data_IF_848156219599
#
_entry.id   IF_848156219599
#
_cell.length_a   1.000
_cell.length_b   1.000
_cell.length_c   1.000
_cell.angle_alpha   90.00
_cell.angle_beta   90.00
_cell.angle_gamma   90.00
#
_symmetry.space_group_name_H-M   'P 1'
#
loop_
_entity.id
_entity.type
_entity.pdbx_description
1 polymer ?
#
# COMPACT_ATOMS: atom_id res chain seq x y z
N UNK A 1 -0.85 7.09 27.08
CA UNK A 1 -1.60 8.35 26.79
C UNK A 1 -1.57 8.04 25.28
N UNK A 2 -2.93 8.45 25.22
CA UNK A 2 -2.98 7.88 23.27
C UNK A 2 -2.72 9.08 22.97
N UNK A 3 -1.76 9.47 21.72
CA UNK A 3 -1.54 10.57 21.48
C UNK A 3 -3.39 11.30 20.69
N UNK A 4 -3.73 12.53 20.52
CA UNK A 4 -4.60 12.83 19.89
C UNK A 4 -4.47 12.81 18.35
N UNK A 5 -3.64 12.07 17.42
CA UNK A 5 -3.40 11.35 16.28
C UNK A 5 -4.31 10.13 16.67
N UNK A 6 -4.55 9.13 17.45
CA UNK A 6 -4.51 7.83 17.82
C UNK A 6 -6.27 8.15 18.22
N UNK A 7 -6.44 9.56 19.05
CA UNK A 7 -8.20 9.47 19.20
C UNK A 7 -8.97 9.61 17.92
N UNK A 8 -8.07 10.58 17.05
CA UNK A 8 -8.39 10.95 15.69
C UNK A 8 -8.52 9.92 14.60
N UNK A 9 -7.98 9.07 14.92
CA UNK A 9 -8.08 7.28 13.60
C UNK A 9 -9.01 6.45 14.35
N UNK A 10 -9.14 6.76 15.99
CA UNK A 10 -10.55 5.80 16.50
C UNK A 10 -11.75 6.41 15.84
N UNK A 11 -11.96 7.41 16.22
CA UNK A 11 -13.02 8.15 15.51
C UNK A 11 -13.53 7.73 14.11
N UNK A 12 -12.28 8.26 13.19
CA UNK A 12 -12.48 7.36 12.11
C UNK A 12 -12.98 5.86 11.91
N UNK A 13 -12.32 5.17 12.58
CA UNK A 13 -12.79 3.66 12.49
C UNK A 13 -14.13 3.18 12.78
N UNK A 14 -14.63 4.15 14.10
CA UNK A 14 -16.13 3.95 14.62
C UNK A 14 -17.18 4.71 13.76
N UNK A 15 -16.93 5.75 12.77
CA UNK A 15 -17.30 6.15 11.64
C UNK A 15 -17.57 4.67 10.76
N UNK A 16 -16.85 4.35 10.22
CA UNK A 16 -16.85 2.94 9.69
C UNK A 16 -17.95 1.72 9.71
N UNK A 17 -17.64 1.50 11.24
CA UNK A 17 -18.29 0.61 12.12
C UNK A 17 -20.19 1.33 12.26
N UNK A 18 -20.28 2.63 12.63
CA UNK A 18 -21.60 3.06 12.49
C UNK A 18 -21.65 4.56 12.19
N UNK A 19 -22.67 4.70 11.58
CA UNK A 19 -23.40 5.65 11.15
C UNK A 19 -23.06 7.28 11.76
N UNK A 20 -23.60 7.10 13.18
CA UNK A 20 -23.79 8.29 13.94
C UNK A 20 -22.50 7.86 15.11
N UNK A 21 -21.56 7.20 14.59
CA UNK A 21 -20.29 7.45 15.87
C UNK A 21 -19.59 8.20 15.93
N UNK A 22 -20.05 9.09 14.88
CA UNK A 22 -19.34 10.33 14.87
C UNK A 22 -20.05 12.38 14.20
N UNK A 23 -19.93 13.35 15.00
CA UNK A 23 -21.06 14.23 14.31
C UNK A 23 -20.48 14.66 13.30
N UNK A 24 -19.41 15.03 13.03
CA UNK A 24 -18.75 15.59 11.26
C UNK A 24 -17.46 14.56 11.15
N UNK A 25 -17.47 13.70 9.90
CA UNK A 25 -16.37 13.12 9.89
C UNK A 25 -15.45 14.21 9.12
N UNK A 26 -16.09 15.00 8.20
CA UNK A 26 -15.33 16.05 7.89
C UNK A 26 -14.80 16.91 8.89
N UNK A 27 -14.83 17.37 9.95
CA UNK A 27 -14.35 17.50 11.78
C UNK A 27 -12.98 17.14 12.09
N UNK A 28 -13.41 15.54 12.12
CA UNK A 28 -12.76 14.55 12.70
C UNK A 28 -11.46 14.61 11.32
N UNK A 29 -11.47 15.04 10.23
CA UNK A 29 -10.42 14.74 9.04
C UNK A 29 -9.64 15.74 9.18
N UNK A 30 -10.36 17.09 9.89
CA UNK A 30 -9.86 18.19 9.26
C UNK A 30 -8.46 18.56 11.07
N UNK A 31 -9.28 17.77 11.79
CA UNK A 31 -8.63 17.82 13.03
C UNK A 31 -7.53 16.82 13.23
N UNK A 32 -7.49 16.02 12.47
CA UNK A 32 -6.47 14.63 12.04
C UNK A 32 -5.59 15.46 11.32
N UNK A 33 -5.36 15.77 10.36
CA UNK A 33 -4.42 16.67 9.60
C UNK A 33 -3.95 17.79 10.51
N UNK A 34 -4.38 18.34 11.17
CA UNK A 34 -3.74 19.97 12.02
C UNK A 34 -2.85 18.46 13.07
N UNK A 35 -3.51 17.84 13.57
CA UNK A 35 -2.84 16.97 14.48
C UNK A 35 -1.08 15.93 14.08
N UNK A 36 -1.56 15.80 12.69
CA UNK A 36 -0.47 15.27 12.34
C UNK A 36 0.72 15.91 11.95
N UNK A 37 0.27 17.31 11.46
CA UNK A 37 1.00 18.36 11.61
C UNK A 37 2.02 18.60 12.36
N UNK A 38 1.13 18.93 13.85
CA UNK A 38 1.94 19.11 15.06
C UNK A 38 2.93 18.20 14.97
N UNK A 39 2.19 16.90 15.25
CA UNK A 39 3.48 15.66 15.41
C UNK A 39 4.69 15.58 14.92
N UNK A 40 4.66 15.72 13.25
CA UNK A 40 5.40 15.92 12.81
C UNK A 40 6.77 16.88 13.14
N UNK A 41 6.39 18.05 13.45
CA UNK A 41 7.41 19.15 13.40
C UNK A 41 7.98 19.04 15.19
N UNK A 42 7.06 18.54 15.85
CA UNK A 42 7.57 18.62 17.70
C UNK A 42 8.40 18.04 17.85
N UNK A 43 8.97 16.27 17.27
CA UNK A 43 10.15 15.97 17.70
C UNK A 43 9.81 15.28 16.92
N UNK A 44 11.55 14.23 16.77
CA UNK A 44 11.89 13.06 15.69
C UNK A 44 11.10 12.24 16.67
N UNK A 45 10.66 11.75 17.91
CA UNK A 45 10.27 10.47 18.30
C UNK A 45 8.56 10.23 18.25
N UNK A 46 8.42 11.89 18.30
CA UNK A 46 6.77 12.16 18.01
C UNK A 46 6.39 11.52 16.25
N UNK A 47 7.21 12.19 15.21
CA UNK A 47 7.34 11.77 14.04
C UNK A 47 6.96 10.65 13.58
N UNK A 48 8.00 9.97 14.46
CA UNK A 48 8.11 8.35 13.99
C UNK A 48 6.73 7.71 14.77
N UNK A 49 6.72 7.75 16.08
CA UNK A 49 4.95 7.46 16.59
C UNK A 49 4.32 7.85 15.40
N UNK A 50 3.85 9.43 15.03
CA UNK A 50 2.87 9.45 14.31
C UNK A 50 2.79 8.82 12.79
N UNK A 51 4.10 8.74 12.77
CA UNK A 51 3.89 7.78 11.28
C UNK A 51 3.94 6.11 11.50
N UNK A 52 4.30 5.56 12.43
CA UNK A 52 3.55 4.01 12.84
C UNK A 52 2.06 3.97 13.42
N UNK A 53 1.44 5.38 13.68
CA UNK A 53 0.09 5.45 13.99
C UNK A 53 -0.61 5.45 12.11
N UNK A 54 0.02 6.55 11.47
CA UNK A 54 -0.64 6.58 10.27
C UNK A 54 -0.68 5.52 9.22
N UNK A 55 0.17 4.67 9.35
CA UNK A 55 1.15 3.58 8.21
C UNK A 55 0.44 1.93 9.24
N UNK A 56 1.37 1.62 10.59
CA UNK A 56 1.27 0.54 11.06
C UNK A 56 0.34 -0.04 11.83
N UNK A 57 0.13 0.99 12.72
CA UNK A 57 -0.92 0.96 13.77
C UNK A 57 -2.19 -0.56 13.36
N UNK A 58 -2.40 -1.33 14.64
CA UNK A 58 -3.35 -2.23 14.17
C UNK A 58 -4.42 -1.39 15.50
N UNK A 59 -4.46 -1.03 16.25
CA UNK A 59 -5.17 -0.11 16.84
C UNK A 59 -4.89 0.45 17.96
N UNK A 60 -5.28 2.32 17.06
CA UNK A 60 -6.37 2.40 16.49
C UNK A 60 -6.06 1.96 15.47
N UNK A 61 -6.82 1.28 13.90
CA UNK A 61 -6.39 0.87 12.79
C UNK A 61 -5.86 2.28 11.96
N UNK A 62 -5.03 1.65 11.64
CA UNK A 62 -3.90 2.91 10.31
C UNK A 62 -4.69 3.90 9.73
N UNK A 63 -4.83 4.57 8.73
CA UNK A 63 -5.29 5.12 7.80
C UNK A 63 -5.24 4.29 6.59
N UNK A 64 -4.20 3.62 6.13
CA UNK A 64 -3.75 2.53 5.11
C UNK A 64 -5.07 1.21 5.50
N UNK A 65 -5.18 0.81 6.99
CA UNK A 65 -6.52 -0.08 7.50
C UNK A 65 -7.86 0.30 7.05
N UNK A 66 -7.70 2.03 7.19
CA UNK A 66 -9.45 2.29 7.13
C UNK A 66 -9.65 2.56 5.38
N UNK A 67 -8.51 3.05 4.49
CA UNK A 67 -8.78 2.38 3.19
C UNK A 67 -8.93 1.13 2.76
N UNK A 68 -8.03 0.20 3.25
CA UNK A 68 -8.28 -1.13 2.96
C UNK A 68 -9.77 -2.06 3.42
N UNK A 69 -10.87 -1.10 4.66
CA UNK A 69 -11.79 -1.71 5.37
C UNK A 69 -12.84 -1.07 4.25
N UNK A 70 -12.42 -0.03 3.88
CA UNK A 70 -13.65 1.20 3.28
C UNK A 70 -13.84 0.89 1.73
N UNK A 71 -12.49 0.01 1.07
CA UNK A 71 -12.99 -0.27 -0.32
C UNK A 71 -13.69 -1.31 -0.34
N UNK A 72 -14.17 -2.16 0.15
CA UNK A 72 -14.99 -3.51 0.22
C UNK A 72 -16.26 -3.38 0.93
N UNK A 73 -16.45 -1.74 1.42
CA UNK A 73 -18.07 -1.38 2.12
C UNK A 73 -19.12 -2.17 1.30
N UNK A 74 -19.74 -3.01 2.10
CA UNK A 74 -20.98 -3.71 1.68
C UNK A 74 -22.53 -3.05 1.69
N UNK A 75 -22.42 -2.40 2.88
CA UNK A 75 -23.72 -1.59 2.73
C UNK A 75 -24.11 -0.09 1.74
N UNK A 76 -24.54 -0.60 0.83
CA UNK A 76 -24.97 0.40 -0.40
C UNK A 76 -25.04 1.89 0.08
N UNK A 77 -26.40 1.54 1.39
CA UNK A 77 -26.64 3.25 1.34
C UNK A 77 -26.09 4.41 1.74
N UNK A 78 -24.76 3.81 2.59
CA UNK A 78 -23.65 4.44 3.20
C UNK A 78 -21.96 4.44 2.04
N UNK A 79 -21.89 3.59 0.91
CA UNK A 79 -21.34 3.86 0.23
C UNK A 79 -20.73 5.22 -0.39
N UNK A 80 -21.52 5.50 -0.49
CA UNK A 80 -21.19 7.10 -1.25
C UNK A 80 -20.64 7.90 -0.51
N UNK A 81 -20.67 7.62 0.98
CA UNK A 81 -20.34 8.88 2.24
C UNK A 81 -18.67 8.00 2.52
N UNK A 82 -18.36 6.96 2.62
CA UNK A 82 -17.67 5.96 2.88
C UNK A 82 -16.48 6.16 1.58
N UNK A 83 -17.28 6.06 0.86
CA UNK A 83 -16.08 6.62 -0.94
C UNK A 83 -16.01 7.76 -0.54
N UNK A 84 -16.55 8.90 0.15
CA UNK A 84 -15.96 10.17 -0.22
C UNK A 84 -14.96 10.47 1.11
N UNK A 85 -15.29 9.87 2.14
CA UNK A 85 -14.20 9.82 3.37
C UNK A 85 -13.21 9.08 2.81
N UNK A 86 -13.00 8.22 2.56
CA UNK A 86 -11.52 7.23 1.57
C UNK A 86 -10.85 8.33 0.50
N UNK A 87 -11.92 8.82 -0.56
CA UNK A 87 -11.04 9.76 -1.42
C UNK A 87 -10.38 11.09 -0.65
N UNK A 88 -10.79 11.27 1.03
CA UNK A 88 -10.56 12.48 1.35
C UNK A 88 -9.32 12.20 2.55
N UNK A 89 -8.95 10.67 2.91
CA UNK A 89 -8.54 10.09 3.46
C UNK A 89 -6.40 9.89 2.78
N UNK A 90 -7.28 9.84 1.56
CA UNK A 90 -6.25 9.52 0.44
C UNK A 90 -5.61 10.93 -0.14
N UNK A 91 -5.94 11.87 0.12
CA UNK A 91 -5.63 12.86 0.08
C UNK A 91 -4.73 13.53 1.32
N UNK A 92 -5.34 13.05 2.09
CA UNK A 92 -4.51 13.80 3.59
C UNK A 92 -3.24 12.72 3.25
N UNK A 93 -2.90 11.41 3.26
CA UNK A 93 -2.06 10.60 3.07
C UNK A 93 -1.02 11.68 1.53
N UNK A 94 -1.93 11.69 0.81
CA UNK A 94 -1.13 12.38 -0.32
C UNK A 94 -0.27 13.86 -0.32
N UNK A 95 -0.81 14.61 0.92
CA UNK A 95 -0.63 15.82 1.30
C UNK A 95 0.94 15.77 2.09
N UNK A 96 0.70 14.68 3.42
CA UNK A 96 1.39 14.35 3.94
C UNK A 96 2.97 14.17 3.51
N UNK A 97 2.92 13.10 2.62
CA UNK A 97 3.99 12.75 1.28
C UNK A 97 4.66 13.81 0.68
N UNK A 98 3.89 14.91 0.25
CA UNK A 98 4.30 15.96 0.15
C UNK A 98 5.28 16.65 0.68
N UNK A 99 4.54 16.91 1.82
CA UNK A 99 5.06 17.77 2.67
C UNK A 99 6.54 16.81 3.61
N UNK A 100 6.48 15.86 4.07
CA UNK A 100 7.19 15.12 4.86
C UNK A 100 8.07 13.91 4.12
N UNK A 101 8.08 13.94 2.90
CA UNK A 101 7.95 12.67 2.03
C UNK A 101 9.88 12.55 2.02
N UNK A 102 10.43 13.62 2.55
CA UNK A 102 11.76 13.53 2.70
C UNK A 102 12.39 13.46 4.62
N UNK A 103 11.02 13.33 4.88
CA UNK A 103 11.84 13.14 6.68
C UNK A 103 12.37 11.62 7.22
N UNK A 104 12.67 11.67 8.18
CA UNK A 104 13.91 10.66 8.35
C UNK A 104 12.89 9.69 9.38
N UNK A 105 11.46 10.35 9.72
CA UNK A 105 10.60 9.34 10.35
C UNK A 105 9.86 8.57 9.76
N UNK A 106 9.68 8.91 8.13
CA UNK A 106 9.11 8.19 7.17
C UNK A 106 10.37 6.83 6.68
N UNK A 107 9.88 5.45 6.18
CA UNK A 107 10.64 4.52 5.33
C UNK A 107 10.31 4.94 3.83
N UNK A 108 10.79 4.31 3.56
CA UNK A 108 10.73 4.14 1.68
C UNK A 108 9.65 3.55 1.94
N UNK A 109 8.87 2.65 2.46
CA UNK A 109 7.99 1.39 2.35
C UNK A 109 6.41 2.46 2.73
N UNK A 110 6.39 3.41 3.89
CA UNK A 110 4.83 4.57 4.12
C UNK A 110 5.24 5.32 2.23
N UNK A 111 6.13 5.89 1.74
CA UNK A 111 6.28 6.68 0.68
C UNK A 111 5.01 5.99 -0.28
N UNK A 112 5.85 4.73 -0.23
CA UNK A 112 5.05 4.03 -1.59
C UNK A 112 3.66 3.02 -1.39
N UNK A 113 3.43 2.68 -0.48
CA UNK A 113 2.17 2.37 -0.30
C UNK A 113 0.66 3.55 -0.31
N UNK A 114 1.45 4.65 -0.20
CA UNK A 114 0.44 5.93 -0.25
C UNK A 114 0.30 6.28 -1.75
N UNK A 115 1.77 6.07 -2.26
CA UNK A 115 1.55 6.53 -4.08
C UNK A 115 0.38 5.64 -4.35
N UNK A 116 0.18 4.24 -4.37
CA UNK A 116 -0.78 3.37 -4.42
C UNK A 116 -1.72 3.45 -3.96
N UNK A 117 -2.08 3.67 -2.90
CA UNK A 117 -3.55 4.03 -2.37
C UNK A 117 -4.32 5.04 -3.24
N UNK A 118 -3.47 5.96 -3.57
CA UNK A 118 -3.86 7.26 -4.40
C UNK A 118 -4.62 6.87 -5.60
N UNK A 119 -3.71 6.04 -5.81
CA UNK A 119 -3.74 4.94 -7.37
C UNK A 119 -5.21 4.29 -7.65
N UNK A 120 -5.47 3.71 -6.76
CA UNK A 120 -6.67 2.45 -6.31
C UNK A 120 -7.67 3.17 -6.04
N UNK A 121 -7.85 4.61 -5.91
CA UNK A 121 -8.83 5.21 -5.89
C UNK A 121 -9.02 6.75 -7.02
N UNK A 122 -8.51 6.30 -8.21
CA UNK A 122 -8.95 7.37 -9.24
C UNK A 122 -8.26 8.55 -9.21
N UNK A 123 -7.51 8.91 -8.62
CA UNK A 123 -6.93 10.53 -8.62
C UNK A 123 -5.63 10.45 -9.51
N UNK A 124 -4.39 9.82 -9.17
CA UNK A 124 -3.67 10.12 -10.16
C UNK A 124 -2.77 9.60 -11.60
N UNK A 125 -2.95 10.59 -12.52
CA UNK A 125 -2.37 10.44 -14.17
C UNK A 125 -0.90 10.20 -14.04
N UNK A 126 -1.00 8.79 -15.38
CA UNK A 126 0.70 8.73 -15.73
C UNK A 126 1.85 9.74 -15.54
N UNK A 127 1.40 10.92 -15.79
CA UNK A 127 2.37 12.23 -15.28
C UNK A 127 2.85 12.49 -13.78
N UNK A 128 1.89 11.83 -12.87
CA UNK A 128 2.20 12.79 -11.65
C UNK A 128 2.80 11.56 -10.88
N UNK A 129 2.91 9.95 -11.43
CA UNK A 129 3.54 8.62 -10.67
C UNK A 129 4.81 8.20 -11.56
N UNK A 130 5.15 8.42 -12.73
CA UNK A 130 6.07 7.65 -13.44
C UNK A 130 5.97 6.01 -13.25
N UNK A 131 5.41 5.52 -13.60
CA UNK A 131 4.85 4.07 -12.74
C UNK A 131 6.13 3.42 -13.45
N UNK A 132 6.73 3.09 -14.52
CA UNK A 132 8.03 2.30 -14.66
C UNK A 132 9.14 2.91 -13.64
N UNK A 133 9.56 4.06 -13.28
CA UNK A 133 10.54 4.30 -12.44
C UNK A 133 10.39 4.22 -10.90
N UNK A 134 8.98 3.87 -10.39
CA UNK A 134 8.73 3.36 -9.51
C UNK A 134 8.71 1.84 -9.33
N UNK A 135 8.25 1.07 -10.52
CA UNK A 135 8.63 -0.21 -10.36
C UNK A 135 9.76 -0.83 -10.48
N UNK A 136 11.17 -0.09 -11.05
CA UNK A 136 12.19 0.00 -11.26
C UNK A 136 13.08 0.02 -9.66
N UNK A 137 12.55 0.68 -9.17
CA UNK A 137 13.03 1.21 -7.87
C UNK A 137 12.25 0.46 -6.86
N UNK A 138 11.42 -0.03 -6.87
CA UNK A 138 11.09 -1.23 -5.94
C UNK A 138 11.34 -2.40 -6.36
N UNK A 139 11.39 -2.59 -7.48
CA UNK A 139 12.66 -3.66 -7.71
C UNK A 139 13.93 -3.94 -7.25
N UNK A 140 14.26 -3.38 -7.53
CA UNK A 140 15.79 -3.07 -6.80
C UNK A 140 16.44 -2.69 -5.30
N UNK A 141 14.69 -2.41 -4.78
CA UNK A 141 14.96 -2.30 -3.19
C UNK A 141 14.59 -3.31 -2.85
N UNK A 142 13.75 -4.23 -3.21
CA UNK A 142 13.27 -5.82 -3.45
C UNK A 142 14.69 -6.95 -3.08
N UNK A 143 15.38 -6.46 -4.01
CA UNK A 143 16.41 -7.04 -4.53
C UNK A 143 17.93 -7.02 -3.25
N UNK A 144 18.44 -5.52 -3.33
CA UNK A 144 19.56 -5.32 -2.33
C UNK A 144 18.69 -4.64 -1.60
N UNK A 145 17.79 -4.19 -0.70
CA UNK A 145 17.77 -3.64 0.06
C UNK A 145 17.84 -4.19 1.47
N UNK A 146 18.24 -4.00 2.93
CA UNK A 146 18.09 -4.68 4.09
C UNK A 146 16.52 -4.86 4.64
N UNK A 147 15.62 -4.73 3.45
CA UNK A 147 14.04 -4.80 4.65
C UNK A 147 13.84 -6.20 4.89
N UNK A 148 12.86 -5.64 5.87
CA UNK A 148 12.24 -6.72 6.14
C UNK A 148 11.39 -7.70 5.55
N UNK A 149 11.17 -8.52 5.25
CA UNK A 149 10.80 -9.83 4.28
C UNK A 149 8.68 -8.87 4.17
N UNK A 150 8.18 -9.10 5.31
CA UNK A 150 6.77 -8.33 5.35
C UNK A 150 7.04 -7.00 4.48
N UNK A 151 7.80 -6.29 4.79
CA UNK A 151 8.38 -5.08 3.73
C UNK A 151 8.44 -5.36 2.26
N UNK A 152 9.02 -6.46 2.00
CA UNK A 152 9.38 -6.70 0.62
C UNK A 152 7.90 -6.79 -0.23
N UNK A 153 7.43 -8.13 0.92
CA UNK A 153 5.80 -8.47 0.21
C UNK A 153 5.30 -7.04 0.00
N UNK A 154 4.53 -6.18 0.91
CA UNK A 154 4.21 -5.09 0.63
C UNK A 154 4.63 -4.01 -0.65
N UNK A 155 5.90 -4.23 -0.98
CA UNK A 155 6.53 -3.84 -2.33
C UNK A 155 6.31 -4.25 -3.42
N UNK A 156 6.10 -5.64 -3.37
CA UNK A 156 5.81 -6.50 -4.27
C UNK A 156 3.90 -6.19 -5.14
N UNK A 157 3.20 -6.36 -3.40
CA UNK A 157 1.91 -5.72 -3.52
C UNK A 157 1.66 -4.78 -4.54
N UNK A 158 2.46 -3.42 -4.00
CA UNK A 158 2.55 -2.22 -5.00
C UNK A 158 2.92 -2.42 -6.26
N UNK A 159 3.49 -3.23 -6.82
CA UNK A 159 4.31 -3.59 -8.29
C UNK A 159 2.70 -4.35 -8.54
N UNK A 160 2.65 -5.26 -8.33
CA UNK A 160 1.17 -5.73 -8.72
C UNK A 160 0.01 -4.49 -8.95
N UNK A 161 -0.13 -3.92 -8.09
CA UNK A 161 -1.10 -3.01 -8.60
C UNK A 161 -0.98 -2.11 -9.28
N UNK A 162 0.69 -1.27 -9.96
CA UNK A 162 0.99 -0.57 -10.48
C UNK A 162 0.50 -0.95 -11.67
N UNK A 163 1.45 -2.67 -11.90
CA UNK A 163 1.16 -3.63 -13.26
C UNK A 163 -0.49 -3.27 -13.91
N UNK A 164 -1.06 -3.75 -12.81
CA UNK A 164 -2.94 -3.83 -13.02
C UNK A 164 -3.61 -2.75 -13.68
N UNK A 165 -2.47 -1.32 -13.35
CA UNK A 165 -4.00 -0.55 -13.50
C UNK A 165 -2.69 0.60 -14.70
N UNK A 166 -1.16 0.55 -14.62
CA UNK A 166 -0.98 1.08 -15.70
C UNK A 166 0.32 0.23 -16.61
N UNK A 167 -0.24 -0.99 -17.09
CA UNK A 167 -0.15 -2.17 -18.21
C UNK A 167 1.25 -1.74 -19.18
N UNK A 168 0.96 -0.41 -19.67
CA UNK A 168 1.11 0.41 -20.67
C UNK A 168 2.76 0.64 -20.71
N UNK A 169 2.47 1.78 -19.53
CA UNK A 169 3.81 2.17 -18.81
C UNK A 169 4.87 1.27 -18.07
N UNK A 170 4.46 -0.14 -17.77
CA UNK A 170 5.35 -0.88 -16.87
C UNK A 170 5.73 -2.06 -18.24
N UNK A 171 5.13 -2.07 -19.11
CA UNK A 171 5.53 -3.37 -20.04
C UNK A 171 6.91 -3.85 -19.66
N UNK A 172 7.81 -3.20 -20.23
CA UNK A 172 9.46 -3.22 -20.07
C UNK A 172 9.98 -3.41 -18.69
N UNK A 173 9.65 -3.47 -17.90
CA UNK A 173 9.37 -4.35 -16.46
C UNK A 173 9.10 -5.40 -15.93
N UNK A 174 8.15 -5.86 -16.59
CA UNK A 174 7.31 -7.06 -16.77
C UNK A 174 8.27 -8.44 -16.65
N UNK A 175 9.00 -8.70 -17.77
CA UNK A 175 9.82 -10.08 -17.99
C UNK A 175 10.68 -10.14 -16.69
N UNK A 176 11.68 -9.22 -16.27
CA UNK A 176 12.71 -9.25 -15.69
C UNK A 176 12.13 -9.81 -13.92
N UNK A 177 11.26 -9.02 -13.96
CA UNK A 177 9.84 -9.23 -12.63
C UNK A 177 9.40 -10.50 -12.25
N UNK A 178 8.49 -11.24 -13.52
CA UNK A 178 8.39 -12.37 -13.59
C UNK A 178 9.47 -13.44 -13.49
N UNK A 179 10.57 -13.28 -13.98
CA UNK A 179 11.27 -14.27 -13.61
C UNK A 179 11.97 -13.98 -12.45
N UNK A 180 12.50 -13.17 -11.73
CA UNK A 180 12.72 -13.05 -10.22
C UNK A 180 11.81 -13.50 -9.23
N UNK A 181 10.41 -13.34 -9.97
CA UNK A 181 9.46 -13.75 -8.68
C UNK A 181 9.33 -15.13 -8.68
N UNK A 182 8.95 -15.59 -9.68
CA UNK A 182 8.69 -17.13 -10.39
C UNK A 182 10.34 -17.60 -9.45
N UNK A 183 11.77 -17.40 -9.14
CA UNK A 183 12.68 -18.21 -8.65
C UNK A 183 12.57 -17.96 -7.11
N UNK A 184 11.90 -16.51 -6.75
CA UNK A 184 11.49 -16.21 -5.39
C UNK A 184 10.45 -17.07 -4.79
N UNK A 185 9.59 -17.66 -5.38
CA UNK A 185 8.53 -18.94 -4.89
C UNK A 185 9.13 -19.95 -4.59
N UNK A 186 9.90 -20.17 -5.88
CA UNK A 186 10.52 -21.44 -5.71
C UNK A 186 11.28 -21.63 -4.49
N UNK A 187 12.00 -20.90 -4.35
CA UNK A 187 12.95 -20.48 -3.16
C UNK A 187 12.28 -20.56 -1.46
N UNK A 188 11.00 -19.89 -1.32
CA UNK A 188 10.23 -20.03 -0.39
C UNK A 188 9.43 -21.10 -0.25
N UNK A 189 9.01 -22.03 -1.10
CA UNK A 189 8.67 -23.22 -1.44
C UNK A 189 9.19 -24.53 -0.77
N UNK A 190 10.36 -24.32 -1.13
CA UNK A 190 11.66 -25.23 -0.54
C UNK A 190 12.01 -24.71 0.82
N UNK A 191 11.90 -23.88 1.51
CA UNK A 191 12.24 -23.55 2.16
C UNK A 191 11.46 -24.15 3.85
N UNK A 192 11.96 -24.82 5.05
CA UNK A 192 11.58 -25.19 5.99
C UNK A 192 10.90 -24.58 6.84
N UNK A 193 10.83 -23.08 6.63
CA UNK A 193 10.29 -21.64 7.35
C UNK A 193 9.66 -20.19 6.19
N UNK A 194 9.25 -21.22 5.60
CA UNK A 194 8.53 -19.94 4.26
C UNK A 194 7.74 -18.82 5.12
N UNK A 195 8.36 -17.68 4.77
CA UNK A 195 8.14 -16.02 4.90
C UNK A 195 6.71 -15.49 3.95
N UNK A 196 5.30 -16.54 4.79
CA UNK A 196 4.05 -15.85 4.33
C UNK A 196 3.60 -14.56 4.13
N UNK A 197 4.00 -13.53 4.52
CA UNK A 197 4.25 -12.30 4.33
C UNK A 197 5.19 -11.40 3.21
N UNK A 198 5.97 -12.15 2.38
CA UNK A 198 6.84 -12.34 1.36
C UNK A 198 5.95 -13.17 -0.21
N UNK A 199 5.50 -14.62 0.95
CA UNK A 199 4.66 -15.16 -0.15
C UNK A 199 3.13 -14.92 -0.70
N UNK A 200 2.80 -14.20 0.18
CA UNK A 200 1.40 -13.74 -0.39
C UNK A 200 1.88 -12.23 -0.99
N UNK A 201 2.87 -11.64 -1.20
CA UNK A 201 2.90 -10.46 -1.98
C UNK A 201 3.37 -10.96 -3.48
N UNK A 202 4.89 -11.71 -3.37
CA UNK A 202 4.80 -12.70 -4.37
C UNK A 202 3.69 -13.43 -5.41
N UNK A 203 2.84 -13.96 -4.72
CA UNK A 203 1.76 -14.26 -5.33
C UNK A 203 0.79 -13.28 -6.19
N UNK A 204 0.39 -12.53 -5.20
CA UNK A 204 -0.62 -11.25 -5.91
C UNK A 204 0.45 -10.16 -6.80
N UNK A 205 1.69 -10.41 -6.57
CA UNK A 205 2.26 -9.75 -7.98
C UNK A 205 2.39 -10.93 -9.22
N UNK A 206 2.89 -11.57 -9.01
CA UNK A 206 2.76 -12.93 -10.59
C UNK A 206 1.37 -12.48 -10.67
N UNK A 207 -0.08 -12.87 -9.95
CA UNK A 207 -0.67 -12.57 -10.62
C UNK A 207 -1.72 -11.82 -11.84
N UNK A 208 -1.02 -10.62 -11.63
CA UNK A 208 -1.24 -9.11 -12.33
C UNK A 208 -0.16 -8.77 -13.31
N UNK A 209 1.54 -9.84 -13.20
CA UNK A 209 2.08 -9.70 -14.31
C UNK A 209 1.73 -10.88 -15.35
N UNK A 210 1.09 -11.94 -14.97
CA UNK A 210 0.70 -12.84 -15.87
C UNK A 210 -0.47 -11.77 -16.88
N UNK A 211 -1.36 -10.85 -16.17
CA UNK A 211 -2.05 -10.64 -17.00
C UNK A 211 -1.46 -9.89 -18.02
N UNK A 212 -0.32 -9.63 -18.11
CA UNK A 212 0.32 -8.68 -19.21
C UNK A 212 1.02 -9.90 -19.86
N UNK A 213 1.39 -10.62 -19.61
CA UNK A 213 1.98 -11.80 -20.54
C UNK A 213 1.31 -13.31 -20.26
N UNK A 214 0.10 -13.24 -20.60
CA UNK A 214 -0.76 -14.77 -20.21
C UNK A 214 -0.20 -16.15 -21.26
N UNK A 215 0.79 -15.57 -22.43
CA UNK A 215 1.52 -16.95 -23.25
C UNK A 215 2.88 -17.37 -22.81
N UNK A 216 3.62 -16.54 -21.52
CA UNK A 216 4.38 -16.87 -20.44
C UNK A 216 4.05 -18.90 -20.50
N UNK A 217 3.06 -19.26 -19.55
CA UNK A 217 3.31 -20.83 -19.45
C UNK A 217 2.46 -21.46 -20.51
N UNK A 218 2.52 -20.75 -21.53
CA UNK A 218 1.95 -21.88 -22.70
C UNK A 218 3.09 -22.35 -23.51
N UNK A 219 4.28 -20.64 -23.73
CA UNK A 219 5.50 -21.09 -23.82
C UNK A 219 6.60 -21.92 -23.66
N UNK A 220 6.53 -21.81 -22.21
CA UNK A 220 7.44 -22.97 -21.57
C UNK A 220 6.56 -24.07 -20.72
N UNK A 221 6.54 -25.14 -21.26
CA UNK A 221 5.68 -26.56 -20.86
C UNK A 221 6.48 -26.96 -19.28
N UNK A 222 8.21 -26.78 -19.42
CA UNK A 222 8.82 -27.14 -18.02
C UNK A 222 8.53 -26.02 -17.02
N UNK A 223 8.16 -24.99 -17.10
CA UNK A 223 7.83 -23.88 -16.55
C UNK A 223 6.58 -23.87 -15.87
N UNK A 224 5.63 -24.91 -17.10
CA UNK A 224 3.56 -24.94 -16.41
C UNK A 224 4.08 -25.61 -15.38
N UNK A 225 4.29 -26.92 -15.83
CA UNK A 225 4.55 -28.07 -14.92
C UNK A 225 4.99 -28.08 -13.60
N UNK A 226 6.08 -27.18 -13.48
CA UNK A 226 7.01 -26.75 -12.37
C UNK A 226 5.83 -25.51 -11.34
N UNK A 227 4.93 -24.47 -11.86
CA UNK A 227 4.13 -23.96 -11.27
C UNK A 227 2.78 -24.58 -10.81
N UNK A 228 2.55 -25.78 -11.66
CA UNK A 228 1.27 -26.31 -11.33
C UNK A 228 1.46 -27.72 -10.35
N UNK A 229 2.35 -27.67 -9.86
CA UNK A 229 3.34 -28.90 -9.21
C UNK A 229 3.06 -28.43 -7.52
#
# INVERSE_FOLDING_TARGET
MATKVAERLEELTAFLAHQHAVDSVEETMDHLQKEVADAMVRSRASAQQCTILLFQSVEPPSLLRFVAASADFADESRKREISTTRSGVLELLSSFLKLYGSHQALTKQHVVVVSVLKYADKRASREDIEPRAYVDKLFYDIKFSKATQTAKGQMLELIGYLVEKFPQDVEESVPPLLCWVEDALEKQFSSNSPEMMLVNGLLFALARLLECDPERYKRDEGLRKKVYS
#
